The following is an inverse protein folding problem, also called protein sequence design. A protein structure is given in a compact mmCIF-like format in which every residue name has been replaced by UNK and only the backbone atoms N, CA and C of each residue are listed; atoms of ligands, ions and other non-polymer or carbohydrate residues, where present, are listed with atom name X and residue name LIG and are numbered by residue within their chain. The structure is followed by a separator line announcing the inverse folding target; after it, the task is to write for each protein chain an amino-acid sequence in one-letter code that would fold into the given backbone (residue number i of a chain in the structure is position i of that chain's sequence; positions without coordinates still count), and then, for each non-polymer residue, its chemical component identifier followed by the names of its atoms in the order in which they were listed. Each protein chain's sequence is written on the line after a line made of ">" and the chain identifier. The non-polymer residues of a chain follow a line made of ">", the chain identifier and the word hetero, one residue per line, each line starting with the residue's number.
data_IF_853015281202
#
_entry.id   IF_853015281202
#
_cell.length_a   1.000
_cell.length_b   1.000
_cell.length_c   1.000
_cell.angle_alpha   90.00
_cell.angle_beta   90.00
_cell.angle_gamma   90.00
#
_symmetry.space_group_name_H-M   'P 1'
#
loop_
_entity.id
_entity.type
_entity.pdbx_description
1 polymer ?
#
# COMPACT_ATOMS: atom_id res chain seq x y z
N UNK A 1 5.71 -35.17 22.56
CA UNK A 1 5.40 -34.78 21.77
C UNK A 1 3.91 -34.03 21.80
N UNK A 2 3.89 -33.06 21.60
CA UNK A 2 2.46 -32.08 21.43
C UNK A 2 1.26 -33.08 20.37
N UNK A 3 0.39 -32.89 20.37
CA UNK A 3 -0.18 -33.44 19.65
C UNK A 3 -0.95 -32.44 18.51
N UNK A 4 -0.66 -31.81 17.66
CA UNK A 4 -0.76 -31.08 17.13
C UNK A 4 -2.67 -31.56 16.28
N UNK A 5 -2.89 -32.31 16.01
CA UNK A 5 -4.06 -32.62 15.26
C UNK A 5 -4.83 -32.06 15.79
N UNK A 6 -5.40 -31.35 16.96
CA UNK A 6 -6.56 -30.96 17.51
C UNK A 6 -5.89 -29.11 17.88
N UNK A 7 -5.07 -28.49 16.99
CA UNK A 7 -4.76 -26.65 17.04
C UNK A 7 -6.01 -26.53 15.71
N UNK A 8 -6.88 -26.18 16.20
CA UNK A 8 -8.07 -25.19 15.24
C UNK A 8 -7.14 -24.05 14.70
N UNK A 9 -6.94 -24.14 13.32
CA UNK A 9 -6.41 -22.74 12.56
C UNK A 9 -7.89 -22.17 12.66
N UNK A 10 -7.50 -20.86 13.80
CA UNK A 10 -8.55 -20.15 14.08
C UNK A 10 -8.30 -19.25 12.90
N UNK A 11 -9.07 -18.85 11.88
CA UNK A 11 -8.92 -18.07 10.28
C UNK A 11 -8.98 -16.39 11.30
N UNK A 12 -8.70 -15.59 10.05
CA UNK A 12 -8.73 -14.21 10.28
C UNK A 12 -9.50 -13.83 11.43
N UNK A 13 -9.20 -12.85 12.02
CA UNK A 13 -10.53 -12.69 13.57
C UNK A 13 -9.98 -11.35 13.44
N UNK A 14 -11.32 -10.32 13.12
CA UNK A 14 -11.21 -8.63 14.13
C UNK A 14 -11.89 -8.54 14.76
N UNK A 15 -11.10 -8.15 15.96
CA UNK A 15 -11.29 -7.79 17.30
C UNK A 15 -11.49 -6.27 17.71
N UNK A 16 -11.12 -5.54 16.63
CA UNK A 16 -11.37 -4.53 17.14
C UNK A 16 -12.69 -3.52 16.03
N UNK A 17 -13.30 -2.69 16.33
CA UNK A 17 -14.37 -2.04 15.79
C UNK A 17 -14.03 -1.15 14.45
N UNK A 18 -12.52 -0.29 14.53
CA UNK A 18 -12.36 0.10 13.46
C UNK A 18 -11.47 -0.42 12.26
N UNK A 19 -11.91 -0.09 10.86
CA UNK A 19 -10.87 -0.50 9.77
C UNK A 19 -9.68 -0.69 9.84
N UNK A 20 -8.95 -2.23 9.44
CA UNK A 20 -7.57 -2.10 9.75
C UNK A 20 -6.63 -0.92 9.34
N UNK A 21 -5.49 -0.11 9.54
CA UNK A 21 -4.98 0.91 8.42
C UNK A 21 -4.35 0.11 7.34
N UNK A 22 -4.28 0.88 6.51
CA UNK A 22 -3.54 0.69 4.68
C UNK A 22 -1.93 1.42 4.86
N UNK A 23 -1.64 0.65 4.25
CA UNK A 23 -0.57 1.79 3.67
C UNK A 23 -0.25 1.98 2.61
N UNK A 24 0.09 3.92 2.26
CA UNK A 24 0.20 4.59 1.05
C UNK A 24 1.51 4.53 0.61
N UNK A 25 1.32 4.16 -0.87
CA UNK A 25 2.82 4.12 -1.61
C UNK A 25 2.34 5.48 -2.64
N UNK A 26 3.73 6.34 -2.37
CA UNK A 26 4.07 7.54 -2.90
C UNK A 26 4.76 7.22 -3.81
N UNK A 27 4.60 6.75 -5.28
CA UNK A 27 5.22 7.03 -6.54
C UNK A 27 5.81 8.29 -6.79
N UNK A 28 6.65 8.90 -6.63
CA UNK A 28 7.99 10.52 -6.42
C UNK A 28 8.41 9.82 -7.73
N UNK A 29 8.77 11.11 -8.38
CA UNK A 29 9.17 10.81 -9.74
C UNK A 29 9.61 12.56 -9.97
N UNK A 30 10.59 12.55 -11.05
CA UNK A 30 10.81 14.08 -11.74
C UNK A 30 10.21 14.78 -12.46
N UNK A 31 9.91 15.84 -11.85
CA UNK A 31 8.40 16.45 -12.65
C UNK A 31 8.65 17.34 -14.01
N UNK A 32 10.16 16.91 -14.41
CA UNK A 32 10.59 17.79 -15.63
C UNK A 32 9.86 16.99 -16.98
N UNK A 33 9.65 18.31 -17.87
CA UNK A 33 8.51 17.50 -19.19
C UNK A 33 9.73 17.27 -20.34
N UNK A 34 9.06 17.09 -21.24
CA UNK A 34 9.84 17.04 -22.37
C UNK A 34 11.32 15.69 -22.45
N UNK A 35 10.57 14.72 -21.64
CA UNK A 35 10.90 13.28 -21.92
C UNK A 35 12.08 12.81 -20.88
N UNK A 36 11.85 13.56 -19.82
CA UNK A 36 12.87 13.06 -18.52
C UNK A 36 11.78 12.17 -17.94
N UNK A 37 10.41 12.99 -17.39
CA UNK A 37 9.08 12.71 -16.48
C UNK A 37 8.73 11.07 -17.96
N UNK A 38 8.76 11.38 -18.88
CA UNK A 38 7.82 10.59 -19.77
C UNK A 38 8.47 8.98 -19.54
N UNK A 39 10.04 9.27 -19.70
CA UNK A 39 10.74 8.01 -19.80
C UNK A 39 10.98 7.12 -18.62
N UNK A 40 10.27 8.08 -17.40
CA UNK A 40 10.37 7.31 -15.79
C UNK A 40 9.35 6.98 -15.35
N UNK A 41 7.83 6.97 -15.83
CA UNK A 41 6.33 6.76 -15.83
C UNK A 41 6.23 5.88 -14.86
N UNK A 42 6.45 4.88 -16.12
CA UNK A 42 6.51 3.50 -16.24
C UNK A 42 7.33 2.53 -15.23
N UNK A 43 8.67 2.78 -15.26
CA UNK A 43 9.14 2.38 -13.90
C UNK A 43 9.14 2.88 -12.36
N UNK A 44 8.86 4.13 -12.26
CA UNK A 44 8.45 4.40 -11.15
C UNK A 44 6.80 4.04 -10.85
N UNK A 45 5.95 4.28 -11.55
CA UNK A 45 4.76 3.22 -10.94
C UNK A 45 5.08 2.00 -10.69
N UNK A 46 5.64 1.09 -11.66
CA UNK A 46 5.62 -0.25 -11.63
C UNK A 46 6.90 -0.74 -10.16
N UNK A 47 7.99 0.36 -9.79
CA UNK A 47 8.39 0.25 -8.37
C UNK A 47 7.30 -0.07 -6.93
N UNK A 48 6.48 0.98 -7.11
CA UNK A 48 5.34 1.27 -6.23
C UNK A 48 4.56 -0.16 -6.27
N UNK A 49 3.61 -0.34 -7.39
CA UNK A 49 3.21 -1.63 -7.48
C UNK A 49 4.06 -2.98 -6.71
N UNK A 50 5.25 -3.19 -7.08
CA UNK A 50 6.42 -4.17 -7.18
C UNK A 50 6.63 -3.88 -5.09
N UNK A 51 6.82 -2.86 -4.68
CA UNK A 51 6.52 -2.69 -2.82
C UNK A 51 4.71 -2.89 -2.58
N UNK A 52 3.85 -2.50 -3.39
CA UNK A 52 2.15 -3.40 -2.46
C UNK A 52 2.01 -4.54 -2.60
N UNK A 53 3.02 -5.18 -3.71
CA UNK A 53 2.90 -6.53 -4.09
C UNK A 53 4.00 -7.37 -2.92
N UNK A 54 4.99 -6.70 -2.80
CA UNK A 54 6.34 -6.97 -1.62
C UNK A 54 5.11 -7.25 -0.08
N UNK A 55 4.43 -6.05 0.45
CA UNK A 55 4.09 -6.23 1.49
C UNK A 55 2.53 -7.07 1.59
N UNK A 56 2.09 -6.66 0.85
CA UNK A 56 0.86 -7.52 0.67
C UNK A 56 0.98 -8.92 0.71
N UNK A 57 2.11 -9.66 0.44
CA UNK A 57 2.32 -11.00 0.33
C UNK A 57 2.99 -11.47 1.64
N UNK A 58 3.56 -10.74 2.19
CA UNK A 58 4.63 -10.74 3.12
C UNK A 58 4.47 -10.29 4.57
N UNK A 59 3.30 -9.25 4.66
CA UNK A 59 2.86 -8.78 5.87
C UNK A 59 1.43 -9.31 6.10
N UNK A 60 1.12 -9.15 7.18
CA UNK A 60 -0.46 -9.31 7.98
C UNK A 60 -0.43 -8.54 9.05
N UNK A 61 -1.67 -8.06 9.42
CA UNK A 61 -2.43 -7.33 10.58
C UNK A 61 -2.47 -8.52 11.49
N UNK A 62 -2.56 -7.57 12.89
CA UNK A 62 -2.77 -9.10 14.31
C UNK A 62 -3.82 -9.85 14.18
N UNK A 63 -5.00 -9.45 12.89
CA UNK A 63 -6.35 -10.49 12.15
C UNK A 63 -5.75 -11.25 11.60
N UNK A 64 -4.54 -11.49 10.96
CA UNK A 64 -4.29 -12.73 9.98
C UNK A 64 -4.64 -12.16 8.55
N UNK A 65 -4.91 -10.96 8.53
CA UNK A 65 -5.37 -10.26 7.08
C UNK A 65 -3.91 -9.81 6.20
N UNK A 66 -4.05 -10.21 4.98
CA UNK A 66 -3.16 -9.20 4.36
C UNK A 66 -3.42 -7.61 4.43
N UNK A 67 -1.65 -7.06 4.75
CA UNK A 67 -1.93 -5.69 4.64
C UNK A 67 -2.13 -4.98 3.27
N UNK A 68 -3.15 -3.89 3.55
CA UNK A 68 -3.64 -3.42 2.22
C UNK A 68 -2.96 -2.21 1.86
N UNK A 69 -2.40 -2.36 0.41
CA UNK A 69 -1.80 -0.75 -0.09
C UNK A 69 -2.41 -0.17 -0.65
N UNK A 70 -2.83 1.40 -0.79
CA UNK A 70 -3.26 1.98 -1.55
C UNK A 70 -1.90 2.91 -2.27
N UNK A 71 -1.81 2.79 -3.59
CA UNK A 71 -1.10 3.39 -4.64
C UNK A 71 -1.55 4.79 -4.75
N UNK A 72 -0.81 5.73 -5.18
CA UNK A 72 -1.75 7.47 -5.91
C UNK A 72 -1.87 6.91 -7.07
N UNK A 73 -2.56 7.88 -7.28
CA UNK A 73 -3.61 7.51 -9.17
C UNK A 73 -2.16 7.73 -10.10
N UNK A 74 -1.26 8.69 -9.45
CA UNK A 74 -0.74 9.51 -10.75
C UNK A 74 1.04 9.18 -10.14
N UNK A 75 1.98 9.49 -10.46
CA UNK A 75 3.45 9.82 -10.24
C UNK A 75 3.21 11.21 -9.49
N UNK A 76 4.15 11.29 -8.93
CA UNK A 76 4.38 12.91 -7.59
C UNK A 76 5.70 13.45 -8.24
N UNK A 77 5.74 14.57 -9.68
CA UNK A 77 6.44 15.37 -9.45
C UNK A 77 6.39 17.23 -8.80
N UNK A 78 5.54 16.71 -7.96
CA UNK A 78 4.96 18.59 -7.58
C UNK A 78 3.78 18.34 -6.59
N UNK A 79 3.70 19.60 -6.03
CA UNK A 79 2.58 19.81 -4.54
C UNK A 79 1.42 19.45 -5.33
N UNK A 80 0.65 19.69 -6.35
CA UNK A 80 -0.86 19.41 -6.55
C UNK A 80 -0.69 18.27 -6.81
N UNK A 81 -0.07 17.01 -7.49
CA UNK A 81 -0.37 15.70 -7.27
C UNK A 81 -0.12 15.16 -5.87
N UNK A 82 0.88 15.51 -4.66
CA UNK A 82 1.13 15.51 -3.67
C UNK A 82 -0.27 15.58 -2.64
N UNK A 83 -0.62 16.70 -3.28
CA UNK A 83 -2.30 17.37 -2.85
C UNK A 83 -3.22 16.18 -2.87
N UNK A 84 -3.34 15.86 -3.78
CA UNK A 84 -4.17 14.87 -4.86
C UNK A 84 -4.30 13.22 -4.26
N UNK A 85 -3.11 12.71 -4.12
CA UNK A 85 -2.40 12.19 -2.93
C UNK A 85 -2.81 11.51 -1.86
N UNK A 86 -2.66 12.91 -1.47
CA UNK A 86 -3.50 13.04 0.65
C UNK A 86 -4.27 12.96 0.29
N UNK A 87 -5.52 13.63 -0.18
CA UNK A 87 -6.89 13.81 -0.55
C UNK A 87 -8.06 12.35 -0.72
N UNK A 88 -6.99 11.33 -1.68
CA UNK A 88 -7.18 10.09 -1.67
C UNK A 88 -6.63 9.40 -0.55
N UNK A 89 -5.42 9.19 0.14
CA UNK A 89 -5.30 8.73 1.75
C UNK A 89 -5.87 8.91 2.84
N UNK A 90 -6.47 9.95 2.47
CA UNK A 90 -7.45 10.33 4.02
C UNK A 90 -8.59 9.69 4.07
N UNK A 91 -9.52 9.44 2.74
CA UNK A 91 -10.38 8.88 2.33
C UNK A 91 -10.49 7.30 2.55
N UNK A 92 -9.13 6.51 2.60
CA UNK A 92 -8.92 5.20 2.39
C UNK A 92 -8.38 4.93 3.45
N UNK A 93 -8.27 5.60 4.73
CA UNK A 93 -7.71 5.24 6.15
C UNK A 93 -6.57 4.15 5.90
N UNK A 94 -5.51 5.42 5.07
CA UNK A 94 -3.76 4.93 5.39
C UNK A 94 -3.68 5.79 6.87
N UNK A 95 -2.94 5.21 7.58
CA UNK A 95 -2.05 5.23 8.68
C UNK A 95 -0.47 5.68 8.46
N UNK A 96 -0.24 5.19 7.55
CA UNK A 96 1.63 5.80 7.21
C UNK A 96 1.25 5.99 5.34
#
# INVERSE_FOLDING_TARGET
>A
MANVNRIKNIGSERRYADDLPKIGIRPTIDGRHRGVRESLEDQTMNMAKAAAKLITDNLRHTTGEPVECIIADTTIGGVAEAAQCQAKFSKENVAV
#
